data_IF_407885849539
#
_entry.id   IF_407885849539
#
_cell.length_a   1.000
_cell.length_b   1.000
_cell.length_c   1.000
_cell.angle_alpha   90.00
_cell.angle_beta   90.00
_cell.angle_gamma   90.00
#
_symmetry.space_group_name_H-M   'P 1'
#
loop_
_entity.id
_entity.type
_entity.pdbx_description
1 polymer ?
#
# COMPACT_ATOMS: atom_id res chain seq x y z
N UNK A 1 -3.36 -3.38 -2.49
CA UNK A 1 -4.31 -3.96 -2.37
C UNK A 1 -4.99 -4.54 -0.88
N UNK A 2 -5.73 -4.28 -0.53
CA UNK A 2 -6.58 -4.56 0.61
C UNK A 2 -7.00 -5.58 1.26
N UNK A 3 -6.71 -6.71 1.89
CA UNK A 3 -7.47 -8.08 2.13
C UNK A 3 -9.50 -7.73 2.35
N UNK A 4 -9.83 -8.51 1.79
CA UNK A 4 -11.14 -8.28 1.71
C UNK A 4 -11.59 -8.25 3.15
N UNK A 5 -11.40 -9.03 4.55
CA UNK A 5 -11.78 -8.96 6.15
C UNK A 5 -11.26 -7.48 6.35
N UNK A 6 -10.15 -7.13 6.14
CA UNK A 6 -9.78 -5.78 6.44
C UNK A 6 -10.17 -4.44 5.89
N UNK A 7 -10.47 -4.54 4.58
CA UNK A 7 -11.67 -3.74 3.78
C UNK A 7 -12.70 -3.42 4.64
N UNK A 8 -13.37 -4.69 4.96
CA UNK A 8 -14.32 -4.69 5.75
C UNK A 8 -14.59 -3.75 7.35
N UNK A 9 -13.85 -4.05 7.85
CA UNK A 9 -12.82 -3.61 9.34
C UNK A 9 -12.93 -1.99 8.94
N UNK A 10 -12.39 -1.87 7.87
CA UNK A 10 -11.65 -0.31 8.27
C UNK A 10 -12.78 0.51 7.53
N UNK A 11 -13.29 -0.09 6.02
CA UNK A 11 -14.24 1.03 5.24
C UNK A 11 -15.54 0.90 5.81
N UNK A 12 -15.68 -0.69 6.14
CA UNK A 12 -17.45 -0.84 6.65
C UNK A 12 -17.92 -2.15 5.11
N UNK A 13 -18.69 -3.23 5.85
CA UNK A 13 -19.05 -3.99 5.00
C UNK A 13 -19.18 -4.45 3.62
N UNK A 14 -19.73 -2.82 3.41
CA UNK A 14 -19.85 -2.74 1.97
C UNK A 14 -19.40 -1.55 1.35
N UNK A 15 -18.16 -1.32 1.25
CA UNK A 15 -17.20 0.32 0.69
C UNK A 15 -17.32 0.39 -0.71
N UNK A 16 -18.42 1.65 -0.97
CA UNK A 16 -18.27 2.14 -2.56
C UNK A 16 -17.25 1.54 -2.90
N UNK A 17 -17.41 1.04 -4.13
CA UNK A 17 -16.61 0.40 -4.81
C UNK A 17 -16.96 0.72 -6.53
N UNK A 18 -15.70 0.40 -7.24
CA UNK A 18 -16.21 0.37 -8.77
C UNK A 18 -15.34 -0.71 -9.40
N UNK A 19 -15.92 -1.27 -10.78
CA UNK A 19 -14.59 -2.14 -11.64
C UNK A 19 -13.36 -1.32 -12.74
N UNK A 20 -12.36 -1.63 -12.35
CA UNK A 20 -11.35 -1.09 -13.28
C UNK A 20 -10.83 -1.80 -13.61
N UNK A 21 -10.39 -1.69 -15.06
CA UNK A 21 -9.91 -2.58 -16.09
C UNK A 21 -8.58 -2.22 -15.92
N UNK A 22 -7.46 -3.08 -15.68
CA UNK A 22 -5.98 -3.21 -15.81
C UNK A 22 -5.09 -4.01 -17.33
N UNK A 23 -4.29 -3.18 -17.98
CA UNK A 23 -3.62 -3.99 -18.47
C UNK A 23 -2.41 -4.48 -17.65
N UNK A 24 -1.60 -5.86 -17.35
CA UNK A 24 -0.79 -6.45 -17.31
C UNK A 24 0.35 -6.61 -17.53
N UNK A 25 1.73 -6.50 -17.00
CA UNK A 25 2.91 -6.34 -17.97
C UNK A 25 3.14 -7.59 -19.15
N UNK A 26 1.87 -8.35 -19.32
CA UNK A 26 2.58 -9.89 -20.26
C UNK A 26 1.19 -9.69 -21.00
N UNK A 27 0.47 -8.09 -21.60
CA UNK A 27 -0.34 -7.70 -22.13
C UNK A 27 -1.87 -8.29 -22.09
N UNK A 28 -2.20 -8.88 -21.01
CA UNK A 28 -3.54 -9.70 -20.60
C UNK A 28 -4.12 -8.64 -19.51
N UNK A 29 -5.88 -8.85 -19.95
CA UNK A 29 -6.00 -7.62 -18.96
C UNK A 29 -6.68 -8.43 -18.07
N UNK A 30 -6.98 -7.89 -16.67
CA UNK A 30 -7.35 -7.88 -15.76
C UNK A 30 -8.48 -7.05 -15.01
N UNK A 31 -9.55 -7.48 -14.29
CA UNK A 31 -10.52 -6.32 -13.75
C UNK A 31 -10.52 -6.51 -12.51
N UNK A 32 -10.41 -5.08 -11.77
CA UNK A 32 -10.00 -4.96 -10.76
C UNK A 32 -10.88 -4.19 -9.85
N UNK A 33 -11.31 -4.55 -8.47
CA UNK A 33 -12.21 -4.04 -7.55
C UNK A 33 -11.78 -2.93 -6.89
N UNK A 34 -12.11 -1.80 -6.70
CA UNK A 34 -11.51 -0.23 -6.40
C UNK A 34 -12.57 0.45 -5.45
N UNK A 35 -11.83 0.85 -4.34
CA UNK A 35 -13.17 1.80 -3.41
C UNK A 35 -12.66 3.37 -4.44
N UNK A 36 -13.71 3.62 -4.27
CA UNK A 36 -14.16 5.02 -5.03
C UNK A 36 -13.47 6.40 -4.06
N UNK A 37 -13.31 5.87 -3.07
CA UNK A 37 -12.88 7.12 -1.84
C UNK A 37 -11.62 6.99 -1.61
N UNK A 38 -10.39 7.42 -1.67
CA UNK A 38 -9.42 7.93 -1.30
C UNK A 38 -9.59 7.35 0.13
N UNK A 39 -8.27 6.37 0.86
CA UNK A 39 -8.01 6.19 2.19
C UNK A 39 -6.55 6.76 2.33
N UNK A 40 -6.77 7.51 3.54
CA UNK A 40 -5.09 8.58 3.78
C UNK A 40 -4.32 7.50 4.67
N UNK A 41 -3.13 7.00 4.30
CA UNK A 41 -2.00 6.37 4.47
C UNK A 41 -0.95 6.94 5.08
N UNK A 42 -0.95 6.42 6.02
CA UNK A 42 0.34 6.68 7.05
C UNK A 42 1.68 5.59 7.30
N UNK A 43 3.00 6.32 7.52
CA UNK A 43 3.87 5.07 7.88
C UNK A 43 3.99 5.83 9.51
N UNK A 44 3.74 4.81 10.48
CA UNK A 44 3.99 5.22 11.77
C UNK A 44 5.14 4.69 12.31
N UNK A 45 6.23 5.26 12.71
CA UNK A 45 7.72 4.55 13.34
C UNK A 45 7.60 5.35 15.11
N UNK A 46 8.95 4.59 15.75
CA UNK A 46 9.07 5.06 16.91
C UNK A 46 9.64 6.46 17.20
N UNK A 47 10.32 7.44 16.41
CA UNK A 47 10.94 8.74 15.92
C UNK A 47 9.78 9.50 15.03
N UNK A 48 8.40 8.93 13.84
CA UNK A 48 8.52 10.12 13.42
C UNK A 48 6.50 9.74 12.87
N UNK A 49 6.12 10.00 11.97
CA UNK A 49 4.70 9.94 11.29
C UNK A 49 5.02 10.61 10.29
N UNK A 50 4.96 9.70 9.18
CA UNK A 50 4.81 10.17 7.80
C UNK A 50 3.84 9.81 6.80
N UNK A 51 2.80 10.87 6.53
CA UNK A 51 1.48 11.19 5.46
C UNK A 51 0.69 12.49 5.88
N UNK A 52 -0.42 12.87 5.97
CA UNK A 52 -1.17 11.50 5.30
C UNK A 52 -0.89 11.68 3.70
N UNK A 53 -0.79 10.28 2.90
CA UNK A 53 -0.71 10.12 1.46
C UNK A 53 -2.22 9.68 1.06
N UNK A 54 -3.02 10.44 0.27
CA UNK A 54 -3.56 9.49 -0.76
C UNK A 54 -3.74 8.22 -1.28
N UNK A 55 -4.40 7.52 -1.05
CA UNK A 55 -4.41 6.10 -2.18
C UNK A 55 -5.80 5.42 -2.02
N UNK A 56 -5.71 4.48 -3.35
CA UNK A 56 -6.92 3.99 -3.59
C UNK A 56 -7.01 2.63 -3.19
N UNK A 57 -7.50 2.26 -2.34
CA UNK A 57 -7.43 0.71 -2.47
C UNK A 57 -8.22 -0.03 -3.44
N UNK A 58 -7.76 -1.03 -3.41
CA UNK A 58 -8.46 -2.40 -4.25
C UNK A 58 -8.33 -3.10 -3.58
N UNK A 59 -9.65 -3.85 -3.57
CA UNK A 59 -10.25 -5.21 -2.31
C UNK A 59 -10.16 -6.11 -3.52
N UNK A 60 -9.57 -7.35 -2.34
CA UNK A 60 -8.68 -8.95 -3.19
C UNK A 60 -8.90 -9.60 -2.31
N UNK A 61 -8.88 -10.59 -2.58
CA UNK A 61 -9.12 -12.22 -1.79
C UNK A 61 -7.54 -12.17 -0.96
N UNK A 62 -6.33 -11.79 -0.87
CA UNK A 62 -5.44 -11.54 -0.74
C UNK A 62 -5.19 -11.87 0.68
N UNK A 63 -4.27 -12.64 0.97
CA UNK A 63 -3.99 -12.75 2.56
C UNK A 63 -3.31 -11.14 3.56
N UNK A 64 -1.91 -10.71 2.38
CA UNK A 64 -1.57 -9.73 3.38
C UNK A 64 -1.97 -8.27 2.58
N UNK A 65 -1.59 -6.99 3.24
CA UNK A 65 -1.15 -5.82 2.02
C UNK A 65 -0.29 -5.71 1.41
N UNK A 66 -0.89 -5.34 0.13
CA UNK A 66 0.01 -5.04 -0.80
C UNK A 66 0.44 -3.58 -0.89
N UNK A 67 1.42 -2.74 -0.70
CA UNK A 67 1.65 -1.52 -1.21
C UNK A 67 2.47 -1.30 -2.54
N UNK A 68 2.05 -0.51 -3.42
CA UNK A 68 1.97 -0.66 -4.71
C UNK A 68 4.10 0.83 -4.18
N UNK A 69 4.38 0.95 -5.34
CA UNK A 69 5.73 1.49 -5.84
C UNK A 69 5.72 2.95 -5.52
N UNK A 70 4.49 3.16 -6.77
CA UNK A 70 3.84 5.27 -6.29
C UNK A 70 3.78 5.54 -5.05
N UNK A 71 3.01 4.40 -4.19
CA UNK A 71 2.47 5.23 -2.82
C UNK A 71 3.74 4.82 -2.40
N UNK A 72 4.77 3.86 -2.51
CA UNK A 72 6.28 3.68 -1.28
C UNK A 72 6.95 5.11 -1.63
N UNK A 73 6.96 5.23 -2.93
CA UNK A 73 8.10 6.71 -3.36
C UNK A 73 6.98 7.89 -2.64
N UNK A 74 5.74 8.12 -2.59
CA UNK A 74 4.93 9.17 -1.96
C UNK A 74 5.53 9.16 -0.38
N UNK A 75 5.50 7.87 -0.03
CA UNK A 75 6.07 7.92 1.53
C UNK A 75 7.25 8.26 1.79
N UNK A 76 7.84 8.21 0.87
CA UNK A 76 9.32 8.62 0.95
C UNK A 76 9.92 7.10 1.47
N UNK A 77 9.97 6.02 1.32
CA UNK A 77 10.14 4.57 1.49
C UNK A 77 11.09 3.87 0.67
N UNK A 78 11.92 3.88 0.95
CA UNK A 78 13.07 3.03 0.23
C UNK A 78 13.41 1.51 0.71
N UNK A 79 13.45 0.96 -0.50
CA UNK A 79 13.57 -0.66 0.49
C UNK A 79 14.86 -0.81 0.06
N UNK A 80 15.96 -1.63 0.93
CA UNK A 80 16.86 -2.06 1.22
C UNK A 80 17.40 -3.42 1.03
N UNK A 81 16.27 -3.91 1.31
CA UNK A 81 16.17 -5.88 1.28
C UNK A 81 14.95 -6.37 1.50
N UNK A 82 14.59 -6.48 0.12
CA UNK A 82 12.65 -7.01 0.17
C UNK A 82 13.05 -8.14 1.07
N UNK A 83 13.84 -9.44 0.83
CA UNK A 83 13.37 -10.54 1.56
C UNK A 83 13.47 -10.66 3.14
N UNK A 84 14.43 -9.71 3.73
CA UNK A 84 14.78 -9.52 5.01
C UNK A 84 13.65 -8.25 5.28
N UNK A 85 12.76 -7.68 4.48
CA UNK A 85 12.02 -6.61 5.36
C UNK A 85 12.51 -5.44 5.58
N UNK A 86 13.97 -5.30 5.30
CA UNK A 86 14.59 -4.22 5.61
C UNK A 86 14.33 -3.07 4.46
N UNK A 87 14.47 -1.72 5.41
CA UNK A 87 13.93 -0.47 4.63
C UNK A 87 14.24 0.88 5.04
N UNK A 88 14.17 1.93 4.60
CA UNK A 88 14.48 3.20 5.62
C UNK A 88 13.33 4.66 4.78
N UNK A 89 13.73 5.36 5.27
CA UNK A 89 13.28 7.14 4.91
C UNK A 89 14.10 7.15 3.69
N UNK A 90 13.82 8.25 2.58
CA UNK A 90 15.14 8.61 1.53
C UNK A 90 15.37 9.23 2.17
N UNK A 91 15.21 10.42 2.97
CA UNK A 91 16.68 11.30 4.30
C UNK A 91 17.81 9.98 5.12
N UNK A 92 17.02 9.42 5.40
CA UNK A 92 17.99 8.28 5.97
C UNK A 92 18.76 7.36 5.38
N UNK A 93 18.68 7.36 4.18
CA UNK A 93 19.40 6.31 2.87
C UNK A 93 20.64 6.69 3.40
N UNK A 94 21.62 5.38 3.77
CA UNK A 94 23.04 5.45 4.26
C UNK A 94 23.26 5.75 5.65
N UNK A 95 22.33 6.00 6.45
CA UNK A 95 22.66 6.20 8.00
C UNK A 95 21.60 5.54 8.65
N UNK A 96 20.65 5.01 8.36
CA UNK A 96 19.41 4.35 9.20
C UNK A 96 19.01 3.33 8.56
N UNK A 97 18.71 2.22 9.03
CA UNK A 97 17.78 0.60 8.48
C UNK A 97 17.13 0.51 9.59
N UNK A 98 15.57 0.06 9.12
CA UNK A 98 14.10 -0.23 9.73
C UNK A 98 13.88 -1.53 9.02
N UNK A 99 13.04 -2.24 9.86
CA UNK A 99 12.44 -3.53 10.01
C UNK A 99 11.00 -3.61 10.09
N UNK A 100 10.30 -4.39 9.10
CA UNK A 100 9.18 -4.65 8.99
C UNK A 100 9.14 -6.41 9.10
N UNK A 101 8.71 -7.01 10.54
CA UNK A 101 8.47 -8.16 10.41
C UNK A 101 6.70 -8.75 10.25
#
# INVERSE_FOLDING_TARGET
MLPEPLARELLGNKPPTITVKRILADGSTINLVRCVEPVNVYVVTEDRVVGPVPAYPYISRISTVLLNDKLLGKLGIVLLDFGEGLWCFRDELGFKTRHSY
#
